data_IF_052916901066
#
_entry.id   IF_052916901066
#
_cell.length_a   1.000
_cell.length_b   1.000
_cell.length_c   1.000
_cell.angle_alpha   90.00
_cell.angle_beta   90.00
_cell.angle_gamma   90.00
#
_symmetry.space_group_name_H-M   'P 1'
#
loop_
_entity.id
_entity.type
_entity.pdbx_description
1 polymer ?
#
# COMPACT_ATOMS: atom_id res chain seq x y z
N UNK A 1 5.80 24.48 7.18
CA UNK A 1 6.77 23.39 8.36
C UNK A 1 7.91 22.50 7.89
N UNK A 2 8.01 22.16 6.86
CA UNK A 2 9.03 22.01 6.41
C UNK A 2 10.17 22.44 5.84
N UNK A 3 10.31 23.84 6.02
CA UNK A 3 11.70 24.50 5.83
C UNK A 3 12.54 24.62 6.91
N UNK A 4 12.18 23.89 8.35
CA UNK A 4 13.02 23.91 9.44
C UNK A 4 13.98 22.37 9.75
N UNK A 5 13.38 21.51 9.02
CA UNK A 5 13.58 20.26 8.98
C UNK A 5 14.78 19.66 8.59
N UNK A 6 14.87 20.52 7.16
CA UNK A 6 15.59 20.09 5.74
C UNK A 6 16.96 20.44 5.40
N UNK A 7 18.12 20.39 5.93
CA UNK A 7 19.18 20.78 5.64
C UNK A 7 20.07 20.07 4.63
N UNK A 8 20.01 18.83 4.24
CA UNK A 8 20.44 18.02 3.34
C UNK A 8 19.61 17.58 2.61
N UNK A 9 20.50 17.26 0.98
CA UNK A 9 19.36 16.45 -0.05
C UNK A 9 18.76 14.94 0.42
N UNK A 10 19.76 14.16 1.29
CA UNK A 10 19.16 13.09 1.91
C UNK A 10 18.25 13.07 3.01
N UNK A 11 17.94 14.39 3.47
CA UNK A 11 16.84 14.32 4.31
C UNK A 11 15.49 15.08 3.39
N UNK A 12 15.72 16.07 2.85
CA UNK A 12 14.72 16.09 1.75
C UNK A 12 14.10 15.24 1.29
N UNK A 13 14.82 13.87 0.68
CA UNK A 13 14.24 13.04 -0.21
C UNK A 13 13.63 12.27 1.09
N UNK A 14 13.88 11.82 2.09
CA UNK A 14 13.64 11.25 2.87
C UNK A 14 12.06 11.35 3.20
N UNK A 15 12.14 13.02 3.76
CA UNK A 15 10.64 13.61 4.03
C UNK A 15 9.84 13.48 3.06
N UNK A 16 10.06 13.72 1.69
CA UNK A 16 9.47 13.68 0.51
C UNK A 16 8.56 12.19 0.73
N UNK A 17 9.22 10.81 0.60
CA UNK A 17 9.28 9.94 1.01
C UNK A 17 7.93 9.00 2.03
N UNK A 18 8.23 10.26 3.41
CA UNK A 18 7.43 9.49 4.56
C UNK A 18 6.22 10.33 4.25
N UNK A 19 6.07 11.46 3.59
CA UNK A 19 4.64 12.23 3.04
C UNK A 19 4.03 11.70 1.83
N UNK A 20 4.68 11.38 1.00
CA UNK A 20 4.22 10.32 0.25
C UNK A 20 3.41 8.89 0.60
N UNK A 21 3.79 8.08 1.30
CA UNK A 21 3.82 6.93 2.34
C UNK A 21 2.73 7.54 2.87
N UNK A 22 2.81 8.39 4.05
CA UNK A 22 1.72 8.33 4.87
C UNK A 22 0.29 9.29 3.83
N UNK A 23 0.20 9.77 2.67
CA UNK A 23 -0.37 10.33 2.08
C UNK A 23 -1.52 8.84 1.49
N UNK A 24 -0.62 7.90 0.89
CA UNK A 24 -1.17 7.23 0.47
C UNK A 24 -1.65 6.12 0.94
N UNK A 25 -1.48 5.81 2.76
CA UNK A 25 -1.93 5.42 3.74
C UNK A 25 -3.04 5.79 4.25
N UNK A 26 -3.29 7.46 4.25
CA UNK A 26 -4.37 8.03 4.37
C UNK A 26 -5.19 7.69 3.43
N UNK A 27 -4.88 7.79 2.22
CA UNK A 27 -6.40 7.48 1.21
C UNK A 27 -6.81 5.98 1.07
N UNK A 28 -5.89 5.07 1.12
CA UNK A 28 -6.34 3.71 1.69
C UNK A 28 -6.92 3.67 2.45
N UNK A 29 -6.98 4.43 4.11
CA UNK A 29 -7.48 4.46 4.88
C UNK A 29 -9.21 4.85 4.31
N UNK A 30 -9.35 5.86 4.00
CA UNK A 30 -10.62 6.88 3.57
C UNK A 30 -11.14 5.85 2.47
N UNK A 31 -10.73 4.80 1.63
CA UNK A 31 -10.95 4.25 0.42
C UNK A 31 -11.74 2.68 1.37
N UNK A 32 -11.21 1.79 2.38
CA UNK A 32 -11.88 1.33 3.13
C UNK A 32 -12.77 1.59 4.39
N UNK A 33 -13.06 2.75 4.42
CA UNK A 33 -14.23 3.13 5.64
C UNK A 33 -15.41 3.43 4.93
N UNK A 34 -15.08 3.72 3.59
CA UNK A 34 -15.91 3.82 2.29
C UNK A 34 -16.74 2.86 1.50
N UNK A 35 -15.97 1.72 1.71
CA UNK A 35 -16.54 0.24 0.83
C UNK A 35 -18.11 -0.30 1.64
N UNK A 36 -18.22 -0.35 2.90
CA UNK A 36 -18.99 -0.95 3.63
C UNK A 36 -20.42 -0.03 3.46
N UNK A 37 -20.54 1.11 3.03
CA UNK A 37 -21.07 2.43 2.80
C UNK A 37 -22.21 2.82 1.10
N UNK A 38 -21.15 1.71 0.28
CA UNK A 38 -21.35 1.76 -1.06
C UNK A 38 -22.33 0.53 -1.58
N UNK A 39 -23.59 1.06 -1.97
CA UNK A 39 -24.46 0.41 -2.70
C UNK A 39 -24.62 -0.10 -3.90
N UNK A 40 -23.82 0.44 -4.85
CA UNK A 40 -23.33 0.28 -5.92
C UNK A 40 -22.37 -1.36 -6.17
N UNK A 41 -22.48 -1.96 -6.56
CA UNK A 41 -21.38 -2.93 -6.63
C UNK A 41 -20.01 -2.30 -7.80
N UNK A 42 -20.47 -1.84 -8.70
CA UNK A 42 -19.46 -1.42 -9.83
C UNK A 42 -18.54 -0.04 -8.71
N UNK A 43 -19.02 0.63 -8.35
CA UNK A 43 -18.37 1.71 -7.48
C UNK A 43 -17.42 0.74 -6.36
N UNK A 44 -18.04 -0.10 -5.72
CA UNK A 44 -17.41 -0.69 -4.67
C UNK A 44 -16.22 -1.75 -5.01
N UNK A 45 -16.50 -2.43 -6.42
CA UNK A 45 -15.54 -3.12 -7.18
C UNK A 45 -14.02 -1.96 -7.65
N UNK A 46 -14.46 -1.04 -8.21
CA UNK A 46 -13.54 0.11 -8.14
C UNK A 46 -12.75 0.49 -6.89
N UNK A 47 -13.72 0.78 -5.62
CA UNK A 47 -13.01 1.40 -4.78
C UNK A 47 -11.92 0.15 -4.27
N UNK A 48 -12.33 -1.30 -4.71
CA UNK A 48 -11.60 -2.33 -4.04
C UNK A 48 -10.31 -2.85 -4.48
N UNK A 49 -10.45 -2.12 -6.09
CA UNK A 49 -8.86 -2.15 -7.21
C UNK A 49 -8.32 -1.28 -6.86
N UNK A 50 -8.74 -0.03 -6.68
CA UNK A 50 -7.89 1.37 -5.99
C UNK A 50 -7.23 1.12 -4.72
N UNK A 51 -8.21 0.58 -4.02
CA UNK A 51 -7.22 0.04 -2.71
C UNK A 51 -6.07 -0.87 -2.67
N UNK A 52 -5.94 -1.97 -3.49
CA UNK A 52 -5.10 -3.31 -4.03
C UNK A 52 -3.97 -2.32 -4.89
N UNK A 53 -4.10 -1.48 -5.53
CA UNK A 53 -3.31 -0.48 -6.17
C UNK A 53 -2.49 0.43 -5.81
N UNK A 54 -2.64 0.99 -4.26
CA UNK A 54 -2.44 1.92 -3.14
C UNK A 54 -1.43 0.70 -2.40
N UNK A 55 -2.12 0.18 -1.95
CA UNK A 55 -1.46 -0.98 -1.12
C UNK A 55 0.20 -1.69 -1.86
N UNK A 56 0.08 -1.96 -3.41
CA UNK A 56 1.12 -2.27 -3.95
C UNK A 56 1.51 -1.27 -4.22
N UNK A 57 1.88 -0.42 -4.41
CA UNK A 57 2.71 0.94 -4.22
C UNK A 57 3.00 1.30 -2.81
N UNK A 58 2.64 1.17 -1.66
CA UNK A 58 3.33 1.34 -1.21
C UNK A 58 4.32 0.31 -0.51
N UNK A 59 3.75 -0.91 -1.02
CA UNK A 59 5.01 -2.00 -0.62
C UNK A 59 6.12 -2.27 -1.50
N UNK A 60 5.78 -2.37 -2.75
CA UNK A 60 6.48 -2.30 -4.21
C UNK A 60 8.14 -1.44 -4.15
N UNK A 61 7.95 -0.64 -3.19
CA UNK A 61 9.59 0.38 -2.67
C UNK A 61 10.04 -0.75 -1.89
N UNK A 62 9.62 -1.61 -0.85
CA UNK A 62 10.13 -2.63 0.42
C UNK A 62 10.24 -3.83 -0.35
N UNK A 63 9.98 -4.53 -1.34
CA UNK A 63 9.69 -5.60 -1.75
C UNK A 63 11.21 -6.19 -2.42
N UNK A 64 11.77 -6.99 -1.77
CA UNK A 64 13.17 -6.97 -2.43
C UNK A 64 12.86 -8.10 -3.86
N UNK A 65 13.40 -7.62 -5.41
CA UNK A 65 13.19 -8.37 -6.18
C UNK A 65 13.68 -9.63 -6.55
N UNK A 66 13.09 -10.68 -5.37
CA UNK A 66 13.83 -11.50 -5.67
C UNK A 66 12.12 -12.39 -6.75
N UNK A 67 12.59 -13.63 -7.34
CA UNK A 67 11.85 -14.54 -8.00
C UNK A 67 10.82 -14.54 -8.08
N UNK A 68 9.94 -13.86 -6.73
CA UNK A 68 8.54 -14.04 -5.95
C UNK A 68 7.21 -13.50 -6.17
N UNK A 69 6.69 -14.47 -6.71
CA UNK A 69 5.03 -13.92 -6.94
C UNK A 69 4.31 -13.20 -5.63
N UNK A 70 4.14 -12.10 -5.53
CA UNK A 70 3.35 -11.65 -4.72
C UNK A 70 1.73 -11.26 -4.99
N UNK A 71 0.51 -11.59 -4.12
CA UNK A 71 -0.28 -11.31 -4.50
C UNK A 71 -0.80 -11.11 -3.29
N UNK A 72 -1.75 -9.66 -3.48
CA UNK A 72 -2.50 -9.40 -2.55
C UNK A 72 -3.82 -9.41 -2.44
N UNK A 73 -4.62 -10.22 -1.45
CA UNK A 73 -5.96 -10.57 -1.66
C UNK A 73 -6.77 -9.97 -0.26
N UNK A 74 -7.53 -8.17 -0.61
CA UNK A 74 -8.09 -7.70 0.17
C UNK A 74 -9.51 -8.53 0.67
N UNK A 75 -9.62 -9.43 1.93
CA UNK A 75 -11.13 -9.56 2.17
C UNK A 75 -11.30 -9.25 3.22
N UNK A 76 -12.38 -7.91 3.18
CA UNK A 76 -13.34 -7.75 4.58
C UNK A 76 -13.95 -8.01 5.55
N UNK A 77 -13.04 -9.20 5.77
CA UNK A 77 -13.60 -10.57 7.00
C UNK A 77 -12.38 -10.25 7.93
N UNK A 78 -11.21 -10.67 7.64
CA UNK A 78 -10.46 -11.14 8.13
C UNK A 78 -9.34 -10.85 7.03
N UNK A 79 -8.09 -9.65 7.34
CA UNK A 79 -7.10 -9.84 6.74
C UNK A 79 -5.78 -10.93 6.92
N UNK A 80 -5.65 -12.02 6.43
CA UNK A 80 -5.04 -12.77 6.12
C UNK A 80 -3.64 -12.29 5.78
N UNK A 81 -2.18 -12.05 6.04
CA UNK A 81 -1.06 -12.19 5.30
C UNK A 81 -0.64 -13.31 5.72
N UNK A 82 -0.15 -14.16 4.17
CA UNK A 82 0.17 -14.99 3.96
C UNK A 82 1.20 -15.01 3.29
N UNK A 83 2.77 -15.05 3.80
CA UNK A 83 3.99 -15.67 3.12
C UNK A 83 4.14 -16.79 3.30
N UNK A 84 4.18 -17.26 1.69
CA UNK A 84 4.97 -18.51 1.80
C UNK A 84 6.38 -18.88 0.54
N UNK A 85 7.30 -19.21 1.30
CA UNK A 85 8.56 -19.67 0.51
C UNK A 85 8.68 -21.14 -0.03
N UNK A 86 8.97 -20.57 -0.92
CA UNK A 86 9.34 -22.22 -1.69
C UNK A 86 11.15 -21.95 -1.90
N UNK A 87 11.47 -22.85 -1.31
CA UNK A 87 12.86 -23.41 -1.50
C UNK A 87 12.77 -24.00 -2.38
N UNK A 88 14.36 -23.54 -4.12
CA UNK A 88 14.50 -24.90 -4.60
C UNK A 88 15.54 -25.55 -4.02
N UNK A 89 15.18 -26.90 -4.16
CA UNK A 89 16.37 -27.58 -4.06
C UNK A 89 17.79 -27.81 -5.43
N UNK A 90 18.89 -27.46 -4.39
CA UNK A 90 19.76 -27.51 -5.40
C UNK A 90 20.45 -28.98 -5.61
#
# INVERSE_FOLDING_TARGET
MLATILKSKRATKATIAIIETFTKIRELSRTIKKLPSVTDKKEQQSLMQKSGEIIAEILDDSLETDESETTIELNLAVLKFKHTIKKSKK
#
